data_IF_031710898558
#
_entry.id   IF_031710898558
#
_cell.length_a   1.000
_cell.length_b   1.000
_cell.length_c   1.000
_cell.angle_alpha   90.00
_cell.angle_beta   90.00
_cell.angle_gamma   90.00
#
_symmetry.space_group_name_H-M   'P 1'
#
loop_
_entity.id
_entity.type
_entity.pdbx_description
1 polymer ?
#
# COMPACT_ATOMS: atom_id res chain seq x y z
N UNK A 1 -34.15 5.58 -28.27
CA UNK A 1 -33.38 4.28 -29.14
C UNK A 1 -32.10 4.50 -29.64
N UNK A 2 -31.37 3.50 -28.97
CA UNK A 2 -29.66 3.92 -28.82
C UNK A 2 -29.26 3.20 -30.66
N UNK A 3 -28.73 4.05 -31.14
CA UNK A 3 -28.21 3.26 -32.46
C UNK A 3 -26.65 2.84 -32.25
N UNK A 4 -26.03 1.66 -32.07
CA UNK A 4 -24.67 1.12 -31.93
C UNK A 4 -24.31 1.25 -33.64
N UNK A 5 -23.56 1.43 -34.47
CA UNK A 5 -22.22 0.41 -33.93
C UNK A 5 -20.83 0.52 -33.94
N UNK A 6 -20.08 -0.24 -33.79
CA UNK A 6 -19.05 -1.51 -34.81
C UNK A 6 -17.78 -0.37 -35.12
N UNK A 7 -16.45 -0.41 -35.28
CA UNK A 7 -15.16 -1.28 -35.31
C UNK A 7 -14.26 -1.02 -36.82
N UNK A 8 -13.33 -1.14 -36.38
CA UNK A 8 -12.34 -1.43 -37.52
C UNK A 8 -11.51 -0.85 -38.12
N UNK A 9 -9.95 -0.75 -37.78
CA UNK A 9 -9.25 -0.82 -39.26
C UNK A 9 -8.74 0.35 -39.79
N UNK A 10 -7.26 0.81 -40.25
CA UNK A 10 -6.43 0.12 -40.36
C UNK A 10 -5.28 0.99 -41.57
N UNK A 11 -3.73 0.68 -41.05
CA UNK A 11 -3.09 0.97 -42.10
C UNK A 11 -2.73 2.50 -42.88
N UNK A 12 -1.71 2.76 -42.43
CA UNK A 12 -0.62 2.45 -43.40
C UNK A 12 -0.55 3.37 -44.81
N UNK A 13 0.16 4.38 -45.19
CA UNK A 13 1.08 4.95 -46.40
C UNK A 13 1.43 5.46 -47.31
N UNK A 14 2.09 6.72 -47.39
CA UNK A 14 3.21 7.04 -48.23
C UNK A 14 2.55 7.81 -49.20
N UNK A 15 2.87 8.65 -49.62
CA UNK A 15 3.50 9.36 -51.10
C UNK A 15 1.97 10.08 -51.60
N UNK A 16 2.04 11.15 -52.16
CA UNK A 16 2.93 11.48 -53.59
C UNK A 16 3.26 12.89 -53.69
N UNK A 17 3.94 13.95 -53.76
CA UNK A 17 4.26 14.99 -54.46
C UNK A 17 5.33 15.78 -54.44
N UNK A 18 6.29 15.76 -55.26
CA UNK A 18 7.30 16.11 -55.91
C UNK A 18 6.66 17.11 -57.04
N UNK A 19 7.20 18.73 -56.58
CA UNK A 19 7.61 20.06 -57.59
C UNK A 19 8.28 20.68 -57.09
N UNK A 20 9.26 21.09 -57.84
CA UNK A 20 10.17 22.25 -57.20
C UNK A 20 9.78 23.38 -58.07
N UNK A 21 10.02 24.41 -57.10
CA UNK A 21 10.89 25.89 -57.64
C UNK A 21 11.84 26.70 -56.90
N UNK A 22 12.84 26.68 -57.63
CA UNK A 22 14.14 27.71 -56.65
C UNK A 22 13.94 29.32 -56.40
N UNK A 23 14.18 29.63 -55.14
CA UNK A 23 14.17 31.08 -54.45
C UNK A 23 15.22 31.22 -53.49
N UNK A 24 16.05 31.84 -53.89
CA UNK A 24 17.44 32.14 -53.01
C UNK A 24 16.98 33.48 -52.06
N UNK A 25 17.13 33.85 -50.80
CA UNK A 25 17.91 33.94 -49.98
C UNK A 25 18.34 33.60 -49.06
N UNK A 26 19.24 33.46 -47.74
CA UNK A 26 19.27 33.12 -46.29
C UNK A 26 19.84 33.82 -45.81
N UNK A 27 18.57 34.30 -45.18
CA UNK A 27 18.59 35.26 -44.05
C UNK A 27 17.62 35.41 -42.67
N UNK A 28 17.11 34.35 -41.66
CA UNK A 28 17.30 34.38 -40.90
C UNK A 28 16.86 33.04 -39.67
N UNK A 29 18.27 34.16 -38.77
CA UNK A 29 18.72 33.15 -37.81
C UNK A 29 17.85 32.52 -37.54
N UNK A 30 18.55 31.02 -37.47
CA UNK A 30 17.82 29.61 -36.74
C UNK A 30 18.21 29.66 -35.50
N UNK A 31 17.16 30.41 -34.43
CA UNK A 31 17.66 30.43 -33.03
C UNK A 31 18.39 29.00 -32.52
N UNK A 32 19.05 28.42 -32.07
CA UNK A 32 19.68 27.27 -32.00
C UNK A 32 18.38 26.60 -30.74
N UNK A 33 18.08 26.05 -30.77
CA UNK A 33 17.00 26.00 -29.14
C UNK A 33 18.34 25.42 -28.22
N UNK A 34 18.05 26.61 -27.50
CA UNK A 34 18.31 26.46 -26.10
C UNK A 34 18.03 25.16 -25.45
N UNK A 35 19.56 24.69 -24.79
CA UNK A 35 19.62 22.97 -24.49
C UNK A 35 18.31 23.49 -23.09
N UNK A 36 17.36 22.43 -23.21
CA UNK A 36 16.45 21.93 -22.25
C UNK A 36 17.48 21.57 -20.60
N UNK A 37 17.42 22.53 -19.87
CA UNK A 37 18.20 22.17 -18.74
C UNK A 37 17.85 21.08 -18.41
N UNK A 38 19.09 19.80 -18.07
CA UNK A 38 17.77 18.71 -17.35
C UNK A 38 17.08 18.55 -16.23
N UNK A 39 16.29 18.39 -16.53
CA UNK A 39 15.00 18.34 -15.45
C UNK A 39 15.48 17.48 -14.23
N UNK A 40 15.45 17.88 -13.09
CA UNK A 40 16.74 17.15 -12.28
C UNK A 40 15.40 15.95 -11.60
N UNK A 41 15.46 14.71 -11.97
CA UNK A 41 14.85 14.03 -11.87
C UNK A 41 14.37 14.07 -9.94
N UNK A 42 13.15 13.63 -10.12
CA UNK A 42 12.47 14.22 -8.69
C UNK A 42 13.25 13.77 -7.59
N UNK A 43 12.56 14.52 -6.64
CA UNK A 43 14.04 13.71 -5.38
C UNK A 43 13.07 12.64 -4.82
N UNK A 44 13.80 11.66 -4.65
CA UNK A 44 13.04 10.26 -4.30
C UNK A 44 12.94 10.22 -2.62
N UNK A 45 11.84 11.20 -2.17
CA UNK A 45 11.60 11.17 -0.68
C UNK A 45 11.69 10.11 -0.06
N UNK A 46 12.98 9.73 0.72
CA UNK A 46 12.75 8.12 1.26
C UNK A 46 11.83 8.43 2.35
N UNK A 47 10.54 7.56 2.41
CA UNK A 47 9.69 7.18 3.31
C UNK A 47 10.82 6.45 4.03
N UNK A 48 11.40 7.04 6.00
CA UNK A 48 11.77 6.17 6.79
C UNK A 48 11.03 4.80 6.55
N UNK A 49 11.88 3.65 6.62
CA UNK A 49 11.87 2.24 7.12
C UNK A 49 11.01 2.32 8.30
N UNK A 50 10.06 1.72 8.85
CA UNK A 50 9.43 1.66 10.19
C UNK A 50 10.01 0.17 10.48
N UNK A 51 10.09 0.23 11.84
CA UNK A 51 10.91 -0.56 12.43
C UNK A 51 9.84 -2.15 12.80
N UNK A 52 10.74 -2.63 13.02
CA UNK A 52 9.87 -4.38 13.03
C UNK A 52 8.76 -4.55 13.91
N UNK A 53 8.61 -3.26 15.22
CA UNK A 53 7.90 -3.97 16.52
C UNK A 53 6.64 -2.76 15.83
N UNK A 54 6.68 -1.98 15.05
CA UNK A 54 5.99 -0.64 14.80
C UNK A 54 5.32 -1.58 13.85
N UNK A 55 5.66 -2.32 12.62
CA UNK A 55 4.95 -2.81 11.72
C UNK A 55 4.12 -4.05 12.54
N UNK A 56 4.81 -4.62 13.47
CA UNK A 56 3.70 -5.48 14.18
C UNK A 56 2.42 -5.19 14.46
N UNK A 57 2.79 -3.92 15.11
CA UNK A 57 1.89 -3.33 16.08
C UNK A 57 0.28 -3.00 15.31
N UNK A 58 0.92 -2.27 14.22
CA UNK A 58 0.04 -1.82 13.01
C UNK A 58 -0.44 -2.99 12.32
N UNK A 59 0.05 -3.92 12.25
CA UNK A 59 -0.66 -5.69 11.79
C UNK A 59 -1.53 -6.43 12.82
N UNK A 60 -1.51 -6.13 13.73
CA UNK A 60 -2.29 -6.47 15.09
C UNK A 60 -3.71 -5.61 14.83
N UNK A 61 -3.44 -3.82 15.30
CA UNK A 61 -4.13 -3.21 15.21
C UNK A 61 -5.58 -3.30 14.01
N UNK A 62 -4.62 -3.63 12.99
CA UNK A 62 -6.26 -3.55 11.90
C UNK A 62 -6.87 -4.46 11.59
N UNK A 63 -5.97 -6.07 12.58
CA UNK A 63 -6.65 -7.04 12.61
C UNK A 63 -7.48 -7.29 13.94
N UNK A 64 -7.00 -6.52 14.87
CA UNK A 64 -7.80 -6.87 15.73
C UNK A 64 -9.11 -5.66 16.46
N UNK A 65 -8.47 -4.34 15.93
CA UNK A 65 -9.58 -3.52 16.01
C UNK A 65 -10.48 -3.28 15.69
N UNK A 66 -11.41 -4.01 14.63
CA UNK A 66 -12.62 -4.23 14.32
C UNK A 66 -13.77 -5.21 15.55
N UNK A 67 -12.94 -5.90 16.08
CA UNK A 67 -13.80 -7.18 16.90
C UNK A 67 -13.93 -6.14 17.98
N UNK A 68 -12.78 -5.03 18.54
CA UNK A 68 -12.84 -4.50 19.73
C UNK A 68 -14.17 -3.14 19.41
N UNK A 69 -14.46 -2.93 17.64
CA UNK A 69 -15.91 -2.42 17.48
C UNK A 69 -15.17 -0.43 17.39
N UNK A 70 -13.69 -0.92 17.29
CA UNK A 70 -12.60 0.04 16.63
C UNK A 70 -12.56 0.10 15.18
N UNK A 71 -13.19 1.74 14.74
CA UNK A 71 -13.24 1.85 12.80
C UNK A 71 -12.19 3.16 13.14
N UNK A 72 -10.62 2.77 13.17
CA UNK A 72 -10.08 4.22 12.84
C UNK A 72 -8.57 3.28 12.47
N UNK A 73 -7.72 4.04 12.02
CA UNK A 73 -6.58 4.02 11.34
C UNK A 73 -5.92 3.45 12.78
N UNK A 74 -4.92 2.70 12.63
CA UNK A 74 -3.43 3.21 13.22
C UNK A 74 -3.10 4.39 13.92
N UNK A 75 -2.51 4.99 12.83
CA UNK A 75 -2.17 6.52 12.74
C UNK A 75 -3.20 7.24 13.48
N UNK A 76 -4.42 7.17 13.11
CA UNK A 76 -5.39 8.35 14.21
C UNK A 76 -5.54 7.72 15.25
N UNK A 77 -5.75 6.53 15.63
CA UNK A 77 -5.75 6.20 17.34
C UNK A 77 -4.29 6.64 17.89
N UNK A 78 -3.08 6.60 17.49
CA UNK A 78 -2.45 7.20 17.66
C UNK A 78 -2.23 8.24 18.29
N UNK A 79 -2.67 9.27 17.49
CA UNK A 79 -2.82 10.38 17.50
C UNK A 79 -4.12 11.08 18.23
N UNK A 80 -4.89 9.99 18.42
CA UNK A 80 -6.42 10.80 19.33
C UNK A 80 -6.35 9.94 20.69
N UNK A 81 -5.89 8.72 20.72
CA UNK A 81 -5.73 7.89 22.11
C UNK A 81 -5.13 6.64 21.91
N UNK A 82 -3.39 7.50 22.24
CA UNK A 82 -2.37 6.77 22.37
C UNK A 82 -2.48 5.40 23.49
N UNK A 83 -3.40 5.74 24.59
CA UNK A 83 -3.00 5.02 25.76
C UNK A 83 -3.87 3.68 25.64
N UNK A 84 -5.07 3.90 24.77
CA UNK A 84 -5.97 2.87 23.97
C UNK A 84 -5.28 1.85 23.37
N UNK A 85 -4.57 2.36 22.29
CA UNK A 85 -3.67 1.96 21.20
C UNK A 85 -2.93 1.09 21.65
N UNK A 86 -2.25 1.34 22.84
CA UNK A 86 -1.19 1.16 23.49
C UNK A 86 -1.40 -0.02 24.59
N UNK A 87 -2.44 0.03 25.12
CA UNK A 87 -3.46 -1.11 25.87
C UNK A 87 -3.72 -2.18 24.90
N UNK A 88 -4.61 -1.99 23.98
CA UNK A 88 -4.78 -3.05 23.03
C UNK A 88 -3.62 -3.63 22.03
N UNK A 89 -2.78 -2.98 21.90
CA UNK A 89 -1.26 -3.58 21.20
C UNK A 89 -0.80 -4.29 22.59
N UNK A 90 -0.73 -3.98 23.60
CA UNK A 90 -0.45 -4.72 24.70
C UNK A 90 -0.98 -6.01 25.45
N UNK A 91 -2.41 -5.59 24.96
CA UNK A 91 -3.01 -7.28 25.91
C UNK A 91 -3.16 -7.95 24.60
N UNK A 92 -3.12 -7.74 23.16
CA UNK A 92 -2.78 -8.67 21.90
C UNK A 92 -1.09 -9.29 22.46
N UNK A 93 0.16 -8.48 22.88
CA UNK A 93 0.97 -9.44 22.63
C UNK A 93 1.45 -10.19 24.05
N UNK A 94 0.41 -10.03 25.09
CA UNK A 94 0.76 -10.63 26.46
C UNK A 94 -0.29 -11.65 25.92
N UNK A 95 -1.17 -11.94 25.36
CA UNK A 95 -2.23 -12.88 24.40
C UNK A 95 -1.09 -13.78 23.78
N UNK A 96 -0.68 -13.34 22.82
CA UNK A 96 0.44 -13.97 22.01
C UNK A 96 1.31 -14.86 23.03
N UNK A 97 1.84 -14.01 23.89
CA UNK A 97 2.98 -14.36 25.04
C UNK A 97 2.76 -15.68 25.63
N UNK A 98 1.19 -15.81 26.16
CA UNK A 98 0.52 -16.70 26.82
C UNK A 98 0.28 -17.85 25.70
N UNK A 99 -0.04 -18.07 24.33
CA UNK A 99 -0.03 -18.84 23.37
C UNK A 99 0.93 -19.46 23.24
N UNK A 100 2.22 -18.69 23.01
CA UNK A 100 3.34 -19.22 22.55
C UNK A 100 4.12 -20.45 23.91
N UNK A 101 3.39 -20.76 24.93
CA UNK A 101 4.07 -21.25 25.88
C UNK A 101 2.69 -22.48 25.93
N UNK A 102 1.96 -22.73 25.11
CA UNK A 102 1.06 -23.88 24.65
C UNK A 102 1.65 -24.89 23.41
N UNK A 103 2.06 -26.08 23.21
CA UNK A 103 2.49 -27.09 22.67
C UNK A 103 1.61 -27.22 21.68
N UNK A 104 0.08 -26.15 21.30
CA UNK A 104 -0.94 -26.75 20.65
C UNK A 104 -0.61 -25.66 19.47
N UNK A 105 -1.63 -26.01 17.87
CA UNK A 105 -1.98 -25.10 16.77
C UNK A 105 -2.47 -24.16 17.33
N UNK A 106 -3.21 -22.83 17.11
CA UNK A 106 -3.70 -21.65 17.28
C UNK A 106 -5.26 -22.41 17.44
N UNK A 107 -6.02 -23.42 16.46
CA UNK A 107 -6.88 -23.66 16.53
C UNK A 107 -7.30 -24.38 17.69
N UNK A 108 -6.23 -25.50 17.87
CA UNK A 108 -6.80 -26.63 19.22
C UNK A 108 -6.52 -25.69 20.87
N UNK A 109 -5.66 -24.43 20.40
CA UNK A 109 -5.25 -23.82 22.05
C UNK A 109 -6.71 -22.85 21.81
N UNK A 110 -7.77 -22.21 20.98
CA UNK A 110 -8.47 -22.11 20.86
C UNK A 110 -9.86 -22.81 21.51
N UNK A 111 -10.29 -24.40 21.07
CA UNK A 111 -10.86 -25.12 21.48
C UNK A 111 -10.53 -25.53 23.02
N UNK A 112 -9.28 -25.67 23.27
CA UNK A 112 -8.76 -25.91 24.96
C UNK A 112 -9.36 -25.31 25.77
N UNK A 113 -9.08 -23.92 25.30
CA UNK A 113 -9.52 -22.92 26.19
C UNK A 113 -11.01 -21.88 26.02
N UNK A 114 -11.63 -22.85 25.61
CA UNK A 114 -12.98 -22.34 25.27
C UNK A 114 -13.39 -20.69 24.48
N UNK A 115 -12.48 -20.72 23.96
CA UNK A 115 -12.51 -18.98 23.37
C UNK A 115 -13.45 -18.91 22.83
N UNK A 116 -14.54 -17.60 23.52
CA UNK A 116 -15.39 -17.16 22.01
C UNK A 116 -15.27 -16.70 20.86
N UNK A 117 -15.78 -16.83 19.58
CA UNK A 117 -15.65 -16.10 18.72
C UNK A 117 -14.38 -14.81 18.75
N UNK A 118 -15.02 -13.74 19.47
CA UNK A 118 -14.65 -12.42 19.23
C UNK A 118 -12.54 -12.85 20.33
N UNK A 119 -12.21 -13.48 20.86
CA UNK A 119 -11.03 -14.06 21.77
C UNK A 119 -10.56 -14.64 20.53
N UNK A 120 -11.13 -15.90 20.13
CA UNK A 120 -10.46 -16.45 18.95
C UNK A 120 -9.71 -15.70 18.12
N UNK A 121 -10.63 -14.57 17.06
CA UNK A 121 -10.31 -13.77 16.41
C UNK A 121 -9.29 -13.42 16.64
N UNK A 122 -9.25 -12.61 18.03
CA UNK A 122 -8.35 -11.67 18.66
C UNK A 122 -6.67 -12.61 18.66
N UNK A 123 -6.77 -14.14 18.88
CA UNK A 123 -5.78 -14.33 19.28
C UNK A 123 -5.17 -14.79 18.08
N UNK A 124 -5.68 -14.75 16.84
CA UNK A 124 -5.50 -15.60 15.38
C UNK A 124 -4.80 -14.02 14.63
N UNK A 125 -5.57 -13.04 15.16
CA UNK A 125 -4.49 -11.98 15.00
C UNK A 125 -3.22 -11.40 15.68
N UNK A 126 -3.39 -11.71 16.66
CA UNK A 126 -2.19 -11.84 17.71
C UNK A 126 -1.09 -12.63 16.91
N UNK A 127 -0.93 -13.98 16.67
CA UNK A 127 -0.48 -15.09 16.18
C UNK A 127 0.34 -14.60 14.91
N UNK A 128 -0.82 -14.14 14.07
CA UNK A 128 -0.27 -13.74 12.61
C UNK A 128 0.64 -12.30 12.63
N UNK A 129 0.31 -11.57 13.40
CA UNK A 129 1.13 -10.47 13.30
C UNK A 129 2.48 -10.49 14.55
N UNK A 130 2.06 -10.98 15.48
CA UNK A 130 3.86 -11.43 16.23
C UNK A 130 4.37 -12.56 15.72
N UNK A 131 3.77 -13.40 15.48
CA UNK A 131 4.73 -14.78 14.93
C UNK A 131 5.79 -14.97 13.72
N UNK A 132 5.59 -13.84 12.80
CA UNK A 132 5.84 -13.83 11.75
C UNK A 132 7.43 -13.11 12.00
N UNK A 133 7.70 -13.10 13.18
CA UNK A 133 9.11 -12.55 13.69
C UNK A 133 10.20 -13.19 14.08
N UNK A 134 9.34 -14.51 14.39
CA UNK A 134 10.13 -15.57 15.87
C UNK A 134 10.77 -16.71 15.06
#
# INVERSE_FOLDING_TARGET
MKLSPRLLSALMGIGVGVALVTGCDPESSVAKPTPVAATQAPATVAVPARSLTEKQDRTYFACAAPVYGLHVSYDAAEATAPDELAQVVKSGRELYSAYTDVPLSVDEAIEAADLSDDEAATLRCAVQAFGDAA
#
